data_IF_027283361796
#
_entry.id   IF_027283361796
#
_cell.length_a   1.000
_cell.length_b   1.000
_cell.length_c   1.000
_cell.angle_alpha   90.00
_cell.angle_beta   90.00
_cell.angle_gamma   90.00
#
_symmetry.space_group_name_H-M   'P 1'
#
loop_
_entity.id
_entity.type
_entity.pdbx_description
1 polymer ?
#
# COMPACT_ATOMS: atom_id res chain seq x y z
N UNK A 1 7.40 5.87 -45.00
CA UNK A 1 7.31 6.72 -45.79
C UNK A 1 6.77 7.81 -46.45
N UNK A 2 5.44 7.37 -46.30
CA UNK A 2 3.88 7.68 -46.64
C UNK A 2 3.25 8.53 -45.77
N UNK A 3 3.43 8.76 -44.49
CA UNK A 3 2.65 9.00 -43.02
C UNK A 3 3.48 10.28 -42.82
N UNK A 4 4.61 10.88 -43.35
CA UNK A 4 5.56 12.11 -42.47
C UNK A 4 4.92 13.28 -43.57
N UNK A 5 4.89 12.79 -44.86
CA UNK A 5 4.20 13.85 -45.76
C UNK A 5 2.96 14.25 -45.79
N UNK A 6 2.32 13.95 -45.53
CA UNK A 6 0.98 14.42 -45.08
C UNK A 6 0.59 15.70 -43.53
N UNK A 7 1.58 15.68 -42.68
CA UNK A 7 1.56 16.85 -41.26
C UNK A 7 2.63 17.96 -41.77
N UNK A 8 3.42 17.81 -43.05
CA UNK A 8 3.78 19.26 -43.56
C UNK A 8 2.93 19.76 -44.23
N UNK A 9 2.21 18.87 -45.08
CA UNK A 9 1.14 19.60 -45.92
C UNK A 9 0.19 21.07 -45.03
N UNK A 10 -1.26 20.11 -44.13
CA UNK A 10 -1.39 20.48 -43.20
C UNK A 10 -1.16 21.65 -42.59
N UNK A 11 0.25 22.05 -42.05
CA UNK A 11 1.12 22.91 -42.07
C UNK A 11 1.08 24.51 -42.29
N UNK A 12 1.35 23.85 -43.22
CA UNK A 12 1.40 25.20 -44.19
C UNK A 12 0.53 25.70 -45.01
N UNK A 13 -0.84 25.28 -45.03
CA UNK A 13 -1.68 25.76 -45.33
C UNK A 13 -2.72 26.73 -44.22
N UNK A 14 -2.03 26.51 -43.07
CA UNK A 14 -2.66 27.16 -41.83
C UNK A 14 -1.99 28.51 -41.94
N UNK A 15 -0.80 28.77 -41.98
CA UNK A 15 -0.24 30.06 -42.29
C UNK A 15 -0.32 31.27 -43.69
N UNK A 16 -1.04 30.75 -44.50
CA UNK A 16 -1.63 31.60 -45.99
C UNK A 16 -2.94 32.02 -45.51
N UNK A 17 -3.60 31.83 -44.35
CA UNK A 17 -5.24 32.76 -44.13
C UNK A 17 -4.86 33.45 -43.37
N UNK A 18 -3.38 33.80 -42.51
CA UNK A 18 -4.05 35.09 -41.45
C UNK A 18 -2.95 36.05 -42.03
N UNK A 19 -2.14 36.15 -43.37
CA UNK A 19 -1.84 37.13 -44.02
C UNK A 19 -1.61 37.79 -45.43
N UNK A 20 -3.58 38.10 -45.19
CA UNK A 20 -4.62 38.51 -46.26
C UNK A 20 -4.70 39.68 -45.80
N UNK A 21 -4.50 40.39 -44.54
CA UNK A 21 -5.73 41.41 -44.03
C UNK A 21 -4.43 42.78 -43.68
N UNK A 22 -3.25 42.66 -44.28
CA UNK A 22 -2.27 43.63 -43.58
C UNK A 22 -1.13 43.80 -45.10
N UNK A 23 -2.00 44.17 -45.99
CA UNK A 23 -1.06 44.81 -47.32
C UNK A 23 -1.59 45.30 -48.31
N UNK A 24 -2.79 46.49 -48.09
CA UNK A 24 -3.08 47.51 -49.21
C UNK A 24 -3.26 48.69 -48.80
N UNK A 25 -2.43 49.67 -48.36
CA UNK A 25 -2.13 51.18 -48.64
C UNK A 25 -1.57 51.41 -48.24
N UNK A 26 -0.23 51.87 -49.20
CA UNK A 26 0.95 53.14 -48.72
C UNK A 26 1.63 52.89 -50.41
N UNK A 27 0.91 53.94 -51.52
CA UNK A 27 2.06 54.91 -52.36
C UNK A 27 1.35 55.65 -53.01
N UNK A 28 1.58 56.88 -52.43
CA UNK A 28 2.12 58.24 -52.67
C UNK A 28 2.13 58.79 -53.94
N UNK A 29 1.90 59.60 -54.74
CA UNK A 29 2.16 61.12 -55.81
C UNK A 29 1.01 61.75 -55.75
N UNK A 30 0.54 62.70 -55.06
CA UNK A 30 1.56 64.00 -55.08
C UNK A 30 1.21 65.36 -56.19
N UNK A 31 1.12 66.10 -55.92
CA UNK A 31 0.50 67.46 -56.68
C UNK A 31 -0.97 67.97 -56.80
N UNK A 32 -2.07 68.94 -56.32
CA UNK A 32 -1.75 70.65 -56.38
C UNK A 32 -2.43 71.17 -55.32
N UNK A 33 -1.87 72.63 -54.89
CA UNK A 33 -2.64 73.65 -54.09
C UNK A 33 -3.67 73.99 -54.99
N UNK A 34 -4.86 74.55 -53.86
CA UNK A 34 -5.13 75.47 -53.58
C UNK A 34 -6.76 75.66 -53.03
N UNK A 35 -6.57 76.53 -51.57
CA UNK A 35 -7.45 77.45 -51.33
C UNK A 35 -9.07 76.97 -51.02
N UNK A 36 -9.90 76.98 -49.88
CA UNK A 36 -10.37 77.45 -49.08
C UNK A 36 -11.34 77.17 -47.83
N UNK A 37 -11.13 77.81 -46.85
CA UNK A 37 -12.13 78.08 -45.86
C UNK A 37 -13.16 77.50 -45.46
N UNK A 38 -12.74 76.82 -43.78
CA UNK A 38 -13.90 77.73 -42.79
C UNK A 38 -14.43 76.46 -42.53
N UNK A 39 -15.01 76.56 -40.61
CA UNK A 39 -15.29 76.25 -40.07
C UNK A 39 -15.45 74.58 -39.17
N UNK A 40 -14.92 74.52 -38.18
CA UNK A 40 -15.09 73.44 -36.55
C UNK A 40 -14.65 72.22 -36.94
N UNK A 41 -13.53 71.75 -35.90
CA UNK A 41 -12.80 71.00 -35.45
C UNK A 41 -12.81 71.12 -34.57
N UNK A 42 -13.29 70.04 -33.17
CA UNK A 42 -12.28 69.41 -32.08
C UNK A 42 -11.87 69.76 -30.67
N UNK A 43 -13.02 69.63 -30.31
CA UNK A 43 -12.39 68.84 -28.63
C UNK A 43 -12.34 66.81 -28.77
N UNK A 44 -12.05 66.39 -28.56
CA UNK A 44 -12.04 64.86 -28.48
C UNK A 44 -10.42 64.61 -28.09
N UNK A 45 -9.72 65.41 -27.74
CA UNK A 45 -7.67 64.72 -27.41
C UNK A 45 -7.68 64.30 -26.42
N UNK A 46 -8.42 64.14 -25.39
CA UNK A 46 -8.91 63.54 -23.91
C UNK A 46 -9.38 62.12 -23.37
N UNK A 47 -9.23 61.46 -24.74
CA UNK A 47 -10.13 59.93 -24.37
C UNK A 47 -9.19 58.75 -24.67
N UNK A 48 -7.92 59.10 -25.47
CA UNK A 48 -7.24 58.33 -26.13
C UNK A 48 -5.67 57.40 -24.95
N UNK A 49 -5.60 58.38 -23.87
CA UNK A 49 -4.35 58.16 -23.48
C UNK A 49 -4.99 57.06 -21.91
N UNK A 50 -6.23 56.82 -21.53
CA UNK A 50 -6.53 56.11 -20.87
C UNK A 50 -7.46 54.90 -21.14
N UNK A 51 -7.41 54.60 -22.43
CA UNK A 51 -8.01 53.25 -22.48
C UNK A 51 -6.89 52.36 -23.18
N UNK A 52 -5.92 52.71 -23.47
CA UNK A 52 -4.28 52.13 -23.75
C UNK A 52 -4.06 51.54 -22.60
N UNK A 53 -3.83 52.18 -21.30
CA UNK A 53 -3.24 51.61 -20.60
C UNK A 53 -4.20 50.03 -19.82
N UNK A 54 -4.89 50.64 -19.92
CA UNK A 54 -6.23 49.61 -19.32
C UNK A 54 -6.38 48.46 -20.26
N UNK A 55 -6.00 48.34 -21.71
CA UNK A 55 -5.68 47.10 -22.73
C UNK A 55 -4.75 46.39 -22.00
N UNK A 56 -3.34 47.24 -21.50
CA UNK A 56 -2.26 46.25 -21.42
C UNK A 56 -2.62 45.69 -19.56
N UNK A 57 -3.30 46.33 -18.93
CA UNK A 57 -3.60 45.74 -17.98
C UNK A 57 -4.37 44.70 -17.82
N UNK A 58 -5.78 44.92 -18.84
CA UNK A 58 -6.50 43.98 -19.06
C UNK A 58 -6.07 42.58 -20.06
N UNK A 59 -4.86 42.70 -20.30
CA UNK A 59 -3.95 41.26 -21.02
C UNK A 59 -3.45 40.68 -20.45
N UNK A 60 -2.38 41.73 -19.45
CA UNK A 60 -1.58 40.83 -18.22
C UNK A 60 -2.26 40.40 -17.38
N UNK A 61 -3.42 41.01 -16.80
CA UNK A 61 -4.18 40.05 -16.06
C UNK A 61 -5.48 39.07 -16.67
N UNK A 62 -5.80 38.76 -17.70
CA UNK A 62 -6.24 37.97 -18.80
C UNK A 62 -5.12 36.73 -18.79
N UNK A 63 -3.83 37.00 -19.15
CA UNK A 63 -2.87 36.14 -19.58
C UNK A 63 -2.10 35.25 -17.72
N UNK A 64 -2.32 35.94 -16.84
CA UNK A 64 -2.13 35.54 -15.51
C UNK A 64 -3.17 34.51 -15.19
N UNK A 65 -4.63 35.01 -15.50
CA UNK A 65 -5.73 34.20 -15.09
C UNK A 65 -5.31 32.49 -15.81
N UNK A 66 -5.65 32.84 -17.12
CA UNK A 66 -5.34 32.25 -17.92
C UNK A 66 -3.96 31.04 -17.83
N UNK A 67 -2.70 31.01 -17.51
CA UNK A 67 -1.70 30.95 -16.65
C UNK A 67 -2.06 30.13 -15.44
N UNK A 68 -2.76 30.63 -14.73
CA UNK A 68 -3.25 30.19 -13.26
C UNK A 68 -4.45 29.41 -13.30
N UNK A 69 -5.56 29.61 -14.29
CA UNK A 69 -6.31 28.52 -14.33
C UNK A 69 -5.42 27.30 -14.95
N UNK A 70 -4.72 26.76 -16.07
CA UNK A 70 -4.25 26.21 -16.44
C UNK A 70 -3.11 25.23 -15.80
N UNK A 71 -2.52 25.82 -14.62
CA UNK A 71 -1.38 25.57 -13.42
C UNK A 71 -2.27 24.60 -12.60
N UNK A 72 -3.55 25.16 -12.08
CA UNK A 72 -4.54 24.77 -11.21
C UNK A 72 -5.04 23.22 -11.62
N UNK A 73 -5.15 23.39 -13.62
CA UNK A 73 -5.76 22.26 -13.74
C UNK A 73 -4.78 20.85 -13.94
N UNK A 74 -3.23 21.80 -14.07
CA UNK A 74 -2.44 20.57 -14.21
C UNK A 74 -1.87 19.50 -12.61
N UNK A 75 -2.03 20.92 -11.68
CA UNK A 75 -1.85 20.34 -10.46
C UNK A 75 -2.89 19.28 -9.98
N UNK A 76 -4.84 19.75 -10.16
CA UNK A 76 -5.34 18.61 -10.32
C UNK A 76 -5.34 17.06 -10.78
N UNK A 77 -5.17 17.19 -12.09
CA UNK A 77 -4.82 16.38 -12.90
C UNK A 77 -3.56 15.39 -11.70
N UNK A 78 -2.14 15.99 -11.41
CA UNK A 78 -1.16 15.00 -10.63
C UNK A 78 -2.17 14.82 -9.34
N UNK A 79 -2.79 15.57 -8.86
CA UNK A 79 -3.57 14.95 -7.21
C UNK A 79 -4.31 13.81 -7.49
N UNK A 80 -5.19 13.68 -8.91
CA UNK A 80 -5.89 12.65 -9.27
C UNK A 80 -5.14 11.43 -9.04
N UNK A 81 -3.84 11.40 -10.29
CA UNK A 81 -2.67 10.51 -10.54
C UNK A 81 -2.27 10.05 -8.86
N UNK A 82 -1.78 10.85 -7.99
CA UNK A 82 -1.09 10.58 -6.90
C UNK A 82 -2.53 9.67 -5.66
N UNK A 83 -3.70 10.26 -5.93
CA UNK A 83 -4.70 9.60 -5.27
C UNK A 83 -4.75 8.04 -6.00
N UNK A 84 -4.90 7.99 -7.42
CA UNK A 84 -4.83 6.67 -8.02
C UNK A 84 -3.73 5.63 -7.32
N UNK A 85 -2.71 6.24 -7.45
CA UNK A 85 -1.63 5.41 -6.41
C UNK A 85 -1.47 5.25 -5.22
N UNK A 86 -2.01 5.80 -4.66
CA UNK A 86 -2.34 5.56 -3.11
C UNK A 86 -2.99 4.76 -3.44
N UNK A 87 -4.52 4.63 -3.99
CA UNK A 87 -5.27 3.59 -3.86
C UNK A 87 -5.06 1.96 -4.04
N UNK A 88 -4.52 2.21 -5.21
CA UNK A 88 -3.82 0.87 -5.31
C UNK A 88 -2.80 -0.02 -4.53
N UNK A 89 -2.27 1.31 -3.53
CA UNK A 89 -1.41 0.93 -2.55
C UNK A 89 -1.84 0.25 -1.74
N UNK A 90 -3.09 1.02 -1.43
CA UNK A 90 -4.09 0.76 -0.15
C UNK A 90 -4.58 -0.63 -0.56
N UNK A 91 -4.83 -0.95 -1.29
CA UNK A 91 -5.98 -2.43 -2.24
C UNK A 91 -4.71 -3.72 -2.16
N UNK A 92 -3.52 -3.27 -2.38
CA UNK A 92 -2.20 -4.33 -2.20
C UNK A 92 -2.09 -4.61 -1.07
N UNK A 93 -1.99 -3.98 0.12
CA UNK A 93 -2.19 -3.80 1.28
C UNK A 93 -3.02 -4.76 2.11
N UNK A 94 -4.47 -4.39 1.22
CA UNK A 94 -5.68 -5.20 2.30
C UNK A 94 -5.79 -6.93 1.33
N UNK A 95 -5.18 -6.97 0.03
CA UNK A 95 -4.94 -8.00 -0.17
C UNK A 95 -3.81 -9.17 0.66
N UNK A 96 -2.81 -7.94 1.31
CA UNK A 96 -1.74 -8.71 1.53
C UNK A 96 -2.46 -8.96 3.22
N UNK A 97 -3.08 -7.99 4.04
CA UNK A 97 -3.81 -8.20 5.54
C UNK A 97 -4.52 -9.31 4.99
N UNK A 98 -5.17 -9.88 4.06
CA UNK A 98 -5.98 -10.56 3.88
C UNK A 98 -5.78 -12.12 3.52
N UNK A 99 -4.70 -11.97 3.21
CA UNK A 99 -3.30 -13.11 2.80
C UNK A 99 -3.39 -13.52 4.68
N UNK A 100 -2.65 -12.29 5.43
CA UNK A 100 -2.00 -12.78 6.95
C UNK A 100 -3.05 -13.18 7.54
N UNK A 101 -4.64 -13.26 7.18
CA UNK A 101 -4.99 -13.17 8.08
C UNK A 101 -5.75 -15.04 8.23
N UNK A 102 -5.65 -15.20 6.79
CA UNK A 102 -5.96 -16.48 6.13
C UNK A 102 -4.68 -17.72 6.67
N UNK A 103 -3.65 -16.99 7.11
CA UNK A 103 -2.46 -18.15 7.65
C UNK A 103 -2.72 -17.72 8.96
N UNK A 104 -3.28 -16.86 9.65
CA UNK A 104 -3.53 -16.76 10.98
C UNK A 104 -4.70 -18.04 11.39
N UNK A 105 -5.88 -18.16 10.56
CA UNK A 105 -6.34 -19.39 10.84
C UNK A 105 -6.10 -20.60 10.62
N UNK A 106 -5.24 -21.04 9.63
CA UNK A 106 -4.45 -22.24 9.47
C UNK A 106 -3.35 -22.50 10.71
N UNK A 107 -3.09 -21.40 11.21
CA UNK A 107 -1.82 -21.59 12.48
C UNK A 107 -2.43 -21.98 13.49
N UNK A 108 -4.13 -20.93 13.55
CA UNK A 108 -4.71 -21.58 15.14
C UNK A 108 -5.51 -23.28 14.91
N UNK A 109 -5.66 -23.18 13.84
CA UNK A 109 -5.93 -24.78 13.59
C UNK A 109 -4.91 -25.89 13.76
N UNK A 110 -3.73 -25.39 13.60
CA UNK A 110 -2.25 -25.85 13.96
C UNK A 110 -2.19 -26.13 15.52
N UNK A 111 -2.72 -24.62 16.48
CA UNK A 111 -2.44 -24.49 17.79
C UNK A 111 -3.03 -25.53 18.70
N UNK A 112 -4.05 -25.20 18.04
CA UNK A 112 -5.89 -26.37 18.73
C UNK A 112 -4.74 -28.27 18.39
N UNK A 113 -4.42 -28.38 17.26
CA UNK A 113 -3.54 -29.93 17.39
C UNK A 113 -3.03 -29.61 18.04
N UNK A 114 -1.65 -29.26 18.32
CA UNK A 114 -1.14 -29.52 18.80
C UNK A 114 -1.05 -29.26 20.60
N UNK A 115 -2.18 -28.72 20.77
CA UNK A 115 -2.57 -28.40 22.49
C UNK A 115 -3.63 -30.03 22.34
N UNK A 116 -4.48 -30.24 21.63
CA UNK A 116 -5.01 -31.78 21.75
C UNK A 116 -3.74 -32.89 22.14
N UNK A 117 -2.69 -32.56 20.92
CA UNK A 117 -1.30 -34.12 21.33
C UNK A 117 -0.50 -33.75 22.45
N UNK A 118 -0.75 -32.77 23.45
CA UNK A 118 0.28 -32.31 24.70
C UNK A 118 -0.77 -32.72 25.67
N UNK A 119 -2.19 -32.57 25.53
CA UNK A 119 -3.42 -33.64 26.16
C UNK A 119 -3.16 -34.67 26.55
N UNK A 120 -3.11 -35.55 25.33
CA UNK A 120 -3.11 -36.81 25.31
C UNK A 120 -1.76 -37.20 25.83
N UNK A 121 -0.70 -36.15 25.47
CA UNK A 121 0.78 -37.10 25.78
C UNK A 121 1.28 -37.20 27.50
N UNK A 122 0.64 -36.17 28.15
CA UNK A 122 0.15 -35.61 29.36
C UNK A 122 -0.67 -36.81 30.65
N UNK A 123 -1.48 -37.23 29.29
CA UNK A 123 -2.69 -38.87 29.64
C UNK A 123 -1.52 -39.99 30.09
N UNK A 124 -1.04 -40.07 28.79
CA UNK A 124 0.05 -41.21 28.43
C UNK A 124 1.49 -41.34 29.28
N UNK A 125 1.99 -39.78 29.43
CA UNK A 125 3.12 -39.95 30.87
C UNK A 125 2.28 -40.31 32.27
N UNK A 126 1.04 -39.36 32.63
CA UNK A 126 0.55 -40.28 33.59
C UNK A 126 0.51 -41.75 33.91
N UNK A 127 0.11 -42.52 32.57
CA UNK A 127 0.03 -43.95 32.55
C UNK A 127 1.33 -44.57 32.84
N UNK A 128 2.01 -43.81 32.07
CA UNK A 128 3.67 -44.37 32.11
C UNK A 128 3.88 -44.14 33.58
N UNK A 129 3.78 -43.34 34.20
CA UNK A 129 4.32 -43.19 35.78
C UNK A 129 3.47 -44.57 36.98
N UNK A 130 2.57 -44.81 36.14
CA UNK A 130 1.35 -45.20 36.79
C UNK A 130 2.30 -47.05 36.84
N UNK A 131 2.46 -47.33 35.50
CA UNK A 131 3.46 -48.01 34.88
C UNK A 131 4.81 -48.47 36.06
N UNK A 132 5.41 -47.31 36.30
CA UNK A 132 6.86 -47.40 36.86
C UNK A 132 6.29 -47.64 38.19
N UNK A 133 5.25 -47.01 38.62
CA UNK A 133 5.18 -47.20 40.37
C UNK A 133 4.62 -49.05 40.68
N UNK A 134 4.04 -49.44 39.56
CA UNK A 134 3.72 -50.53 39.56
C UNK A 134 5.13 -51.71 39.41
N UNK A 135 5.40 -51.29 38.51
CA UNK A 135 6.86 -52.26 37.84
C UNK A 135 7.85 -52.04 39.17
N UNK A 136 7.64 -51.16 40.05
CA UNK A 136 8.70 -51.15 41.56
C UNK A 136 8.22 -51.91 42.39
N UNK A 137 6.77 -52.43 42.66
CA UNK A 137 6.37 -53.13 43.63
C UNK A 137 5.71 -54.23 43.11
N UNK A 138 5.85 -55.04 41.84
CA UNK A 138 6.20 -55.96 41.68
C UNK A 138 7.24 -56.88 41.59
N UNK A 139 7.23 -58.10 42.45
CA UNK A 139 8.31 -59.26 42.80
C UNK A 139 8.37 -60.09 41.99
N UNK A 140 9.91 -60.29 41.77
CA UNK A 140 9.98 -61.57 40.91
C UNK A 140 10.60 -62.71 42.09
N UNK A 141 10.72 -64.01 41.72
CA UNK A 141 10.98 -64.86 42.83
C UNK A 141 12.08 -65.42 41.94
N UNK A 142 13.49 -65.39 42.86
CA UNK A 142 14.84 -65.24 42.07
C UNK A 142 15.28 -66.32 42.96
N UNK A 143 16.37 -67.14 42.38
CA UNK A 143 17.60 -68.27 43.30
C UNK A 143 18.69 -67.36 43.18
N UNK A 144 19.23 -67.12 44.52
CA UNK A 144 20.92 -66.45 45.31
C UNK A 144 21.00 -67.41 45.72
N UNK A 145 22.61 -68.34 45.27
CA UNK A 145 23.60 -68.99 45.54
C UNK A 145 23.83 -68.64 47.06
N UNK A 146 24.01 -69.84 48.00
CA UNK A 146 24.13 -69.63 49.70
C UNK A 146 22.91 -68.98 50.36
N UNK A 147 21.78 -68.54 50.24
CA UNK A 147 20.72 -67.47 50.59
C UNK A 147 19.60 -69.01 50.15
N UNK A 148 19.09 -69.20 48.99
CA UNK A 148 17.77 -69.85 48.67
C UNK A 148 17.24 -68.99 47.85
N UNK A 149 15.96 -69.35 47.69
CA UNK A 149 14.93 -68.51 46.86
C UNK A 149 14.67 -67.39 47.48
N UNK A 150 14.71 -66.04 46.70
CA UNK A 150 14.43 -64.73 47.24
C UNK A 150 12.92 -64.39 46.47
N UNK A 151 12.69 -62.83 46.86
CA UNK A 151 11.66 -61.98 46.09
C UNK A 151 12.48 -61.16 45.64
N UNK A 152 12.85 -60.20 44.77
CA UNK A 152 13.05 -59.22 44.49
C UNK A 152 12.42 -58.26 43.38
N UNK A 153 12.83 -57.10 43.18
CA UNK A 153 11.88 -56.36 42.19
C UNK A 153 12.58 -56.65 40.49
N UNK A 154 11.27 -56.45 40.21
CA UNK A 154 11.85 -56.51 38.51
C UNK A 154 12.62 -55.92 37.78
N UNK A 155 13.93 -55.56 38.07
CA UNK A 155 14.83 -54.40 37.45
C UNK A 155 14.89 -54.23 36.02
N UNK A 156 14.13 -54.91 35.26
CA UNK A 156 13.72 -54.78 33.82
C UNK A 156 12.38 -54.57 33.19
N UNK A 157 11.76 -55.16 34.66
CA UNK A 157 10.20 -54.22 34.73
C UNK A 157 10.49 -52.54 34.90
N UNK A 158 10.93 -51.94 35.83
CA UNK A 158 11.28 -50.71 36.13
C UNK A 158 12.17 -49.91 35.47
N UNK A 159 13.36 -50.63 33.93
CA UNK A 159 14.07 -50.18 33.28
C UNK A 159 13.12 -49.64 32.34
N UNK A 160 12.86 -50.40 31.58
CA UNK A 160 11.12 -50.27 30.74
C UNK A 160 10.84 -49.29 30.87
N UNK A 161 9.56 -49.48 32.19
CA UNK A 161 9.06 -48.54 32.46
C UNK A 161 9.45 -47.05 32.65
N UNK A 162 10.75 -46.72 33.29
CA UNK A 162 11.37 -45.23 33.46
C UNK A 162 11.61 -45.06 31.84
N UNK A 163 12.06 -45.62 31.21
CA UNK A 163 11.91 -45.54 29.41
C UNK A 163 11.12 -44.71 28.83
N UNK A 164 9.87 -45.03 29.21
CA UNK A 164 8.57 -44.84 28.64
C UNK A 164 8.05 -43.50 29.67
N UNK A 165 8.36 -43.52 30.30
CA UNK A 165 8.19 -41.81 31.09
C UNK A 165 9.42 -40.59 30.62
N UNK A 166 10.40 -41.30 30.01
CA UNK A 166 11.39 -40.72 29.78
C UNK A 166 10.63 -40.06 28.13
N UNK A 167 10.22 -40.98 27.74
CA UNK A 167 10.32 -40.94 26.23
C UNK A 167 8.89 -39.88 26.18
N UNK A 168 7.87 -39.87 27.11
CA UNK A 168 6.90 -38.90 26.98
C UNK A 168 7.15 -37.59 27.48
N UNK A 169 7.92 -37.37 28.67
CA UNK A 169 8.44 -36.12 28.61
C UNK A 169 9.30 -35.51 27.44
N UNK A 170 10.29 -36.12 27.07
CA UNK A 170 11.03 -35.49 25.76
C UNK A 170 9.57 -35.71 24.46
N UNK A 171 8.68 -35.94 24.88
CA UNK A 171 7.53 -35.72 23.48
C UNK A 171 6.92 -34.13 23.95
N UNK A 172 6.42 -34.53 25.27
CA UNK A 172 5.66 -33.21 26.13
C UNK A 172 6.65 -31.59 25.56
N UNK A 173 8.02 -31.81 25.79
CA UNK A 173 8.71 -30.73 25.49
C UNK A 173 8.89 -30.29 24.04
N UNK A 174 9.14 -30.96 23.26
CA UNK A 174 9.15 -30.91 22.08
C UNK A 174 7.70 -30.22 21.15
N UNK A 175 6.60 -30.99 22.11
CA UNK A 175 5.07 -30.44 21.81
C UNK A 175 4.87 -28.73 22.21
N UNK A 176 5.55 -28.63 23.98
CA UNK A 176 5.32 -27.23 23.91
C UNK A 176 6.39 -26.12 22.94
N UNK A 177 7.16 -26.74 22.58
CA UNK A 177 8.17 -25.84 21.96
C UNK A 177 7.65 -25.69 20.67
N UNK A 178 7.01 -26.67 20.15
CA UNK A 178 5.93 -26.24 18.82
C UNK A 178 4.76 -25.30 18.90
N UNK A 179 4.19 -25.49 19.99
CA UNK A 179 3.30 -24.33 20.65
C UNK A 179 3.64 -23.17 20.76
N UNK A 180 4.77 -22.88 21.24
CA UNK A 180 5.67 -21.49 21.03
C UNK A 180 5.54 -21.14 20.17
N UNK A 181 6.75 -21.87 19.48
CA UNK A 181 6.27 -21.51 17.57
C UNK A 181 5.34 -21.09 17.03
N UNK A 182 4.50 -21.22 16.83
CA UNK A 182 3.56 -21.25 16.05
C UNK A 182 2.58 -19.87 16.86
N UNK A 183 2.47 -19.82 18.12
CA UNK A 183 2.40 -18.55 18.81
C UNK A 183 3.24 -17.20 18.44
N UNK A 184 3.94 -17.63 18.21
CA UNK A 184 5.68 -16.61 17.86
C UNK A 184 4.71 -16.11 16.33
N UNK A 185 4.95 -17.31 15.62
CA UNK A 185 4.14 -16.92 14.00
C UNK A 185 2.91 -15.83 14.11
N UNK A 186 1.82 -16.23 14.86
CA UNK A 186 0.67 -15.42 15.47
C UNK A 186 0.62 -14.17 15.19
N UNK A 187 1.72 -13.82 16.42
CA UNK A 187 2.26 -12.74 16.88
C UNK A 187 2.79 -11.55 15.79
N UNK A 188 3.70 -12.44 15.13
CA UNK A 188 4.63 -11.40 14.04
C UNK A 188 3.78 -11.14 12.73
N UNK A 189 2.96 -12.54 12.55
CA UNK A 189 1.55 -11.77 11.74
C UNK A 189 0.71 -10.57 11.94
N UNK A 190 0.42 -10.80 12.94
CA UNK A 190 -0.73 -9.63 13.67
C UNK A 190 -0.05 -8.43 13.98
N UNK A 191 1.26 -8.42 14.13
CA UNK A 191 1.92 -7.35 13.91
C UNK A 191 2.32 -6.28 12.68
N UNK A 192 2.37 -7.55 11.75
CA UNK A 192 2.78 -7.21 9.89
C UNK A 192 1.30 -6.33 10.05
N UNK A 193 0.15 -6.84 10.14
CA UNK A 193 -1.43 -6.42 9.73
C UNK A 193 -1.41 -4.95 10.48
N UNK A 194 -1.57 -5.05 11.48
CA UNK A 194 -1.32 -3.76 12.67
C UNK A 194 -0.61 -2.58 11.68
N UNK A 195 0.41 -2.64 11.25
CA UNK A 195 1.40 -2.12 10.46
C UNK A 195 0.55 -1.83 9.27
N UNK A 196 0.05 -2.55 8.44
CA UNK A 196 -0.19 -2.47 7.08
C UNK A 196 -1.43 -1.34 6.88
N UNK A 197 -2.40 -1.55 8.47
CA UNK A 197 -3.99 -0.87 8.67
C UNK A 197 -3.50 0.76 8.83
N UNK A 198 -1.99 0.49 9.89
CA UNK A 198 -1.61 2.17 9.80
C UNK A 198 -1.50 2.81 8.84
N UNK A 199 -0.41 2.40 8.01
CA UNK A 199 -0.27 2.59 6.76
C UNK A 199 -1.30 3.25 5.84
N UNK A 200 -2.52 2.36 5.86
CA UNK A 200 -3.74 2.31 5.06
C UNK A 200 -4.21 3.81 5.77
N UNK A 201 -4.40 3.68 6.78
CA UNK A 201 -5.11 4.87 7.48
C UNK A 201 -4.29 6.41 7.24
N UNK A 202 -2.81 6.55 7.36
CA UNK A 202 -1.98 7.28 6.96
C UNK A 202 -2.22 7.93 5.45
N UNK A 203 -2.72 6.76 4.16
CA UNK A 203 -3.03 7.12 3.15
C UNK A 203 -4.56 7.27 2.84
N UNK A 204 -5.18 7.34 3.43
CA UNK A 204 -6.25 7.53 3.17
C UNK A 204 -6.58 9.02 4.16
N UNK A 205 -5.70 9.49 5.13
CA UNK A 205 -5.32 10.99 5.62
C UNK A 205 -5.28 11.69 4.10
N UNK A 206 -4.14 11.24 3.68
CA UNK A 206 -3.31 11.82 2.43
C UNK A 206 -4.67 12.54 1.39
N UNK A 207 -5.50 10.98 0.81
CA UNK A 207 -6.19 11.19 0.22
C UNK A 207 -7.04 12.17 0.63
N UNK A 208 -7.86 12.06 1.66
CA UNK A 208 -8.75 13.41 1.96
C UNK A 208 -7.87 14.31 1.71
N UNK A 209 -6.87 14.89 2.27
CA UNK A 209 -6.28 16.16 1.91
C UNK A 209 -6.29 16.90 0.25
N UNK A 210 -6.03 15.72 -0.27
CA UNK A 210 -5.78 15.71 -1.75
C UNK A 210 -7.23 16.25 -1.95
N UNK A 211 -8.35 15.46 -1.66
CA UNK A 211 -9.68 15.45 -2.64
C UNK A 211 -10.01 17.18 -2.32
N UNK A 212 -9.60 17.55 -0.60
CA UNK A 212 -10.51 18.81 -0.18
C UNK A 212 -9.82 19.63 -0.68
N UNK A 213 -7.98 19.81 -0.92
CA UNK A 213 -7.26 20.79 -1.68
C UNK A 213 -8.01 20.98 -3.01
N UNK A 214 -8.01 20.42 -3.91
CA UNK A 214 -8.53 20.06 -5.06
C UNK A 214 -10.02 20.10 -5.83
N UNK A 215 -10.71 20.06 -4.87
CA UNK A 215 -11.94 20.04 -4.76
C UNK A 215 -12.60 18.36 -5.73
N UNK A 216 -11.82 17.48 -5.46
CA UNK A 216 -12.17 16.29 -6.22
C UNK A 216 -13.04 15.40 -5.38
N UNK A 217 -13.84 14.98 -5.31
CA UNK A 217 -15.22 14.51 -5.17
C UNK A 217 -15.27 12.58 -5.29
#
# INVERSE_FOLDING_TARGET
MKKLVIIIIVSISIVATVCVSAFLSKAYLDKDSEEAQNELTYDSSSVIYSTGKNSNSIQSSATKTSSSAYDNSAEKANAINQINAKNATIQSNNEKISSYRSQIGSLNSQLNSVQNSISTCQSNLNNANYRLENARNEKVRVYRTGIGWTYETDQTAVSNARSLVSQYENQLYNLQMQEQTIRSNINNLQSSINTLTAQNNQLNSEIKTLKDKYGIY
#
